data_IF_229641386208
#
_entry.id   IF_229641386208
#
_cell.length_a   1.000
_cell.length_b   1.000
_cell.length_c   1.000
_cell.angle_alpha   90.00
_cell.angle_beta   90.00
_cell.angle_gamma   90.00
#
_symmetry.space_group_name_H-M   'P 1'
#
loop_
_entity.id
_entity.type
_entity.pdbx_description
1 polymer ?
#
# COMPACT_ATOMS: atom_id res chain seq x y z
N UNK A 1 -24.23 10.37 -70.66
CA UNK A 1 -24.53 12.28 -70.46
C UNK A 1 -24.11 12.72 -69.32
N UNK A 2 -23.27 13.58 -69.18
CA UNK A 2 -22.75 13.89 -67.56
C UNK A 2 -22.75 12.99 -66.30
N UNK A 3 -22.03 13.46 -65.53
CA UNK A 3 -20.70 14.43 -64.99
C UNK A 3 -20.45 13.26 -63.78
N UNK A 4 -19.20 13.59 -63.43
CA UNK A 4 -18.32 13.24 -62.17
C UNK A 4 -18.40 14.27 -60.78
N UNK A 5 -18.27 13.32 -59.18
CA UNK A 5 -17.55 14.14 -58.46
C UNK A 5 -17.94 14.66 -56.88
N UNK A 6 -17.40 13.44 -56.33
CA UNK A 6 -16.73 13.45 -54.70
C UNK A 6 -17.09 13.98 -53.56
N UNK A 7 -17.42 13.53 -52.17
CA UNK A 7 -16.90 14.18 -51.37
C UNK A 7 -16.64 12.72 -50.44
N UNK A 8 -15.33 13.04 -49.68
CA UNK A 8 -14.80 11.99 -49.00
C UNK A 8 -15.10 12.28 -47.34
N UNK A 9 -15.54 10.87 -46.35
CA UNK A 9 -14.88 11.54 -45.04
C UNK A 9 -15.08 9.91 -44.44
N UNK A 10 -13.41 10.22 -43.82
CA UNK A 10 -12.52 9.03 -43.54
C UNK A 10 -12.85 9.36 -41.75
N UNK A 11 -13.09 8.86 -40.98
CA UNK A 11 -13.03 8.63 -39.01
C UNK A 11 -12.80 7.18 -38.83
N UNK A 12 -11.98 6.21 -38.79
CA UNK A 12 -11.35 5.84 -37.92
C UNK A 12 -12.00 4.75 -36.64
N UNK A 13 -11.83 4.02 -36.23
CA UNK A 13 -11.98 2.79 -35.72
C UNK A 13 -11.60 2.51 -34.18
N UNK A 14 -11.88 2.57 -33.45
CA UNK A 14 -12.14 2.51 -31.71
C UNK A 14 -12.21 0.78 -31.48
N UNK A 15 -10.88 0.55 -31.35
CA UNK A 15 -10.72 -1.15 -31.13
C UNK A 15 -11.40 -1.57 -29.63
N UNK A 16 -11.53 -2.45 -29.53
CA UNK A 16 -11.25 -3.52 -28.60
C UNK A 16 -10.36 -3.58 -27.40
N UNK A 17 -9.80 -2.50 -26.62
CA UNK A 17 -9.08 -3.53 -25.76
C UNK A 17 -10.11 -3.32 -24.73
N UNK A 18 -10.21 -4.84 -24.09
CA UNK A 18 -10.62 -5.16 -22.86
C UNK A 18 -8.83 -5.56 -22.13
N UNK A 19 -9.00 -4.53 -21.02
CA UNK A 19 -7.48 -5.36 -20.21
C UNK A 19 -7.23 -6.18 -20.12
N UNK A 20 -6.59 -6.94 -20.17
CA UNK A 20 -6.17 -8.24 -19.87
C UNK A 20 -5.39 -7.59 -18.49
N UNK A 21 -5.69 -8.90 -17.50
CA UNK A 21 -4.52 -8.00 -16.11
C UNK A 21 -2.94 -8.86 -16.74
N UNK A 22 -2.66 -7.51 -17.13
CA UNK A 22 -1.08 -7.40 -17.37
C UNK A 22 0.01 -8.60 -16.64
N UNK A 23 0.67 -9.06 -16.88
CA UNK A 23 1.96 -10.03 -16.59
C UNK A 23 1.73 -9.34 -15.19
N UNK A 24 2.24 -10.49 -14.36
CA UNK A 24 2.21 -10.46 -12.48
C UNK A 24 3.44 -10.18 -12.18
N UNK A 25 3.15 -8.83 -11.36
CA UNK A 25 4.16 -7.77 -11.27
C UNK A 25 5.99 -8.43 -10.90
N UNK A 26 6.73 -7.34 -11.51
CA UNK A 26 8.02 -7.64 -11.45
C UNK A 26 8.55 -8.00 -9.91
N UNK A 27 9.51 -8.72 -9.66
CA UNK A 27 10.04 -9.19 -8.58
C UNK A 27 10.80 -7.84 -7.59
N UNK A 28 10.88 -6.99 -8.05
CA UNK A 28 11.17 -5.51 -7.77
C UNK A 28 9.58 -4.83 -6.83
N UNK A 29 8.53 -5.23 -7.57
CA UNK A 29 7.28 -4.43 -7.41
C UNK A 29 6.87 -5.70 -5.91
N UNK A 30 7.03 -6.22 -6.25
CA UNK A 30 6.72 -7.26 -4.98
C UNK A 30 7.64 -6.84 -3.59
N UNK A 31 8.77 -6.75 -3.96
CA UNK A 31 9.48 -6.28 -2.94
C UNK A 31 9.22 -5.40 -2.35
N UNK A 32 8.66 -3.86 -3.17
CA UNK A 32 8.50 -2.96 -2.78
C UNK A 32 7.49 -2.72 -2.14
N UNK A 33 6.19 -3.87 -2.83
CA UNK A 33 4.81 -4.15 -1.64
C UNK A 33 5.21 -4.30 -0.09
N UNK A 34 5.83 -5.61 0.27
CA UNK A 34 6.55 -6.15 1.24
C UNK A 34 7.24 -4.99 2.52
N UNK A 35 8.00 -4.65 1.70
CA UNK A 35 8.76 -3.51 2.81
C UNK A 35 7.63 -1.76 2.77
N UNK A 36 6.78 -1.71 1.84
CA UNK A 36 5.78 -0.42 1.98
C UNK A 36 5.12 -1.28 3.36
N UNK A 37 4.33 -2.67 3.66
CA UNK A 37 3.58 -3.30 4.56
C UNK A 37 4.30 -3.11 5.75
N UNK A 38 5.13 -3.78 5.50
CA UNK A 38 6.50 -4.01 6.98
C UNK A 38 6.43 -2.33 7.65
N UNK A 39 6.64 -1.50 6.83
CA UNK A 39 6.84 -0.23 7.20
C UNK A 39 5.46 0.56 7.86
N UNK A 40 4.61 0.03 7.23
CA UNK A 40 3.19 0.46 7.76
C UNK A 40 2.78 -0.32 9.46
N UNK A 41 3.44 -1.45 9.06
CA UNK A 41 3.52 -2.52 10.87
C UNK A 41 4.27 -1.57 11.67
N UNK A 42 5.51 -1.14 11.59
CA UNK A 42 6.54 -0.31 12.27
C UNK A 42 5.73 1.23 12.99
N UNK A 43 4.76 1.68 11.45
CA UNK A 43 4.50 3.30 11.55
C UNK A 43 2.99 2.95 13.17
N UNK A 44 2.31 1.56 12.30
CA UNK A 44 1.42 1.46 13.62
C UNK A 44 1.28 0.98 14.98
N UNK A 45 2.91 -0.19 15.00
CA UNK A 45 2.84 -0.15 16.72
C UNK A 45 3.36 1.08 17.52
N UNK A 46 4.10 2.31 16.43
CA UNK A 46 4.34 3.47 17.35
C UNK A 46 3.69 4.26 17.36
N UNK A 47 2.39 4.41 16.75
CA UNK A 47 0.81 4.87 16.99
C UNK A 47 0.42 3.86 18.43
N UNK A 48 0.27 2.93 18.00
CA UNK A 48 -0.14 2.31 19.14
C UNK A 48 0.60 2.72 20.96
N UNK A 49 2.09 2.91 20.89
CA UNK A 49 3.19 3.20 21.84
C UNK A 49 2.43 4.75 22.32
N UNK A 50 2.50 5.64 21.25
CA UNK A 50 2.07 6.90 20.97
C UNK A 50 0.44 6.94 22.28
N UNK A 51 -0.49 6.41 22.08
CA UNK A 51 -1.47 6.07 22.34
C UNK A 51 -1.76 5.62 23.81
N UNK A 52 -0.73 4.73 24.48
CA UNK A 52 -0.47 4.19 25.37
C UNK A 52 -0.13 5.46 26.56
N UNK A 53 0.84 6.04 26.11
CA UNK A 53 1.88 6.99 26.74
C UNK A 53 0.54 8.18 27.04
N UNK A 54 -0.41 8.22 26.56
CA UNK A 54 -1.56 9.53 26.58
C UNK A 54 -2.54 8.52 27.77
N UNK A 55 -2.79 7.29 28.21
CA UNK A 55 -3.09 6.83 29.17
C UNK A 55 -2.68 6.86 30.68
N UNK A 56 -2.78 8.06 31.89
CA UNK A 56 -2.28 7.99 33.11
C UNK A 56 -2.04 6.53 33.59
N UNK A 57 -0.76 6.45 34.49
CA UNK A 57 -1.03 5.30 35.11
C UNK A 57 -2.06 5.16 36.39
N UNK A 58 -2.57 4.07 36.42
CA UNK A 58 -3.66 3.81 37.56
C UNK A 58 -2.46 3.30 38.09
N UNK A 59 -1.70 4.22 39.55
CA UNK A 59 -1.25 3.68 41.02
C UNK A 59 -1.82 2.28 41.26
N UNK A 60 -2.27 1.00 41.05
CA UNK A 60 -3.00 -0.12 41.53
C UNK A 60 -1.83 -0.74 40.84
N UNK A 61 -1.34 -0.82 39.85
CA UNK A 61 -0.40 -2.15 39.48
C UNK A 61 1.26 -1.24 38.75
N UNK A 62 2.02 -1.60 39.57
CA UNK A 62 3.59 -1.66 39.00
C UNK A 62 3.55 -1.73 37.63
N UNK A 63 4.31 -0.62 37.02
CA UNK A 63 5.04 -0.76 35.63
C UNK A 63 6.49 -1.90 35.83
N UNK A 64 5.93 -2.90 35.47
CA UNK A 64 7.48 -3.99 35.66
C UNK A 64 7.64 -3.52 33.44
N UNK A 65 8.97 -3.68 33.47
CA UNK A 65 9.78 -3.97 32.62
C UNK A 65 9.24 -4.87 31.69
N UNK A 66 9.39 -6.39 32.20
CA UNK A 66 8.86 -7.58 31.72
C UNK A 66 7.23 -7.16 30.98
N UNK A 67 6.17 -6.38 31.90
CA UNK A 67 5.22 -6.32 30.92
C UNK A 67 5.09 -5.59 29.64
N UNK A 68 5.99 -4.35 29.79
CA UNK A 68 6.17 -3.20 29.02
C UNK A 68 6.76 -3.97 27.83
N UNK A 69 7.94 -5.07 27.85
CA UNK A 69 8.73 -5.79 26.85
C UNK A 69 7.22 -6.62 26.04
N UNK A 70 6.40 -7.44 26.77
CA UNK A 70 5.75 -8.55 26.40
C UNK A 70 4.51 -7.84 25.60
N UNK A 71 3.88 -6.46 25.99
CA UNK A 71 2.98 -5.58 25.43
C UNK A 71 3.60 -4.82 24.11
N UNK A 72 5.08 -4.51 24.31
CA UNK A 72 5.31 -4.13 22.88
C UNK A 72 5.54 -5.38 21.81
N UNK A 73 6.16 -6.31 22.17
CA UNK A 73 6.08 -7.76 21.33
C UNK A 73 4.24 -8.11 20.52
N UNK A 74 4.01 -7.84 21.60
CA UNK A 74 2.43 -7.91 21.13
C UNK A 74 1.90 -6.90 20.73
N UNK A 75 2.28 -5.46 20.31
CA UNK A 75 1.85 -4.46 19.52
C UNK A 75 2.19 -4.88 18.14
N UNK A 76 3.25 -5.14 17.93
CA UNK A 76 4.02 -5.35 16.67
C UNK A 76 3.50 -6.28 16.00
N UNK A 77 3.13 -7.46 16.82
CA UNK A 77 2.60 -8.59 15.89
C UNK A 77 0.62 -8.18 15.41
N UNK A 78 0.63 -7.39 16.45
CA UNK A 78 -1.08 -7.19 16.09
C UNK A 78 -1.15 -6.14 14.91
N UNK A 79 0.19 -5.38 14.76
CA UNK A 79 0.61 -4.12 13.87
C UNK A 79 0.82 -4.76 12.43
N UNK A 80 1.43 -6.39 12.55
CA UNK A 80 1.83 -6.86 11.72
C UNK A 80 0.47 -7.20 10.83
N UNK A 81 -0.35 -8.06 11.34
CA UNK A 81 -1.18 -8.71 11.13
C UNK A 81 -2.05 -7.83 10.47
N UNK A 82 -2.33 -6.65 11.34
CA UNK A 82 -3.05 -5.09 10.47
C UNK A 82 -2.67 -4.82 9.28
N UNK A 83 -1.08 -4.60 8.91
CA UNK A 83 -0.55 -4.21 7.75
C UNK A 83 -0.93 -5.43 7.02
N UNK A 84 -0.57 -6.44 6.72
CA UNK A 84 -1.02 -8.06 6.24
C UNK A 84 -2.40 -7.42 5.85
N UNK A 85 -3.21 -7.37 6.03
CA UNK A 85 -5.43 -6.46 5.82
C UNK A 85 -5.20 -5.93 4.83
N UNK A 86 -5.69 -4.78 5.03
CA UNK A 86 -6.18 -3.96 4.49
C UNK A 86 -5.68 -2.55 5.32
N UNK A 87 -5.48 -3.12 6.16
CA UNK A 87 -4.24 -1.78 7.05
C UNK A 87 -5.09 -0.11 7.58
N UNK A 88 -4.01 0.75 7.58
CA UNK A 88 -4.60 2.17 7.80
C UNK A 88 -4.50 2.50 6.29
N UNK A 89 -3.97 1.53 5.06
CA UNK A 89 -3.75 1.97 3.98
C UNK A 89 -2.37 2.98 3.38
N UNK A 90 -1.70 3.39 4.74
CA UNK A 90 -0.15 3.89 4.90
C UNK A 90 0.75 3.07 3.57
N UNK A 91 0.76 1.86 3.82
CA UNK A 91 1.80 0.96 2.93
C UNK A 91 1.01 1.14 1.40
N UNK A 92 -0.14 0.59 1.38
CA UNK A 92 -0.58 0.98 -0.10
C UNK A 92 -0.30 2.67 -0.83
N UNK A 93 -0.82 3.86 0.24
CA UNK A 93 -0.36 4.75 -0.27
C UNK A 93 1.01 4.79 -0.95
N UNK A 94 1.92 4.52 -0.35
CA UNK A 94 3.12 4.86 -0.35
C UNK A 94 3.79 3.52 -1.35
N UNK A 95 3.47 2.46 -1.49
CA UNK A 95 3.17 1.50 -2.96
C UNK A 95 2.85 2.36 -4.09
N UNK A 96 1.60 3.08 -4.27
CA UNK A 96 1.44 3.66 -5.32
C UNK A 96 2.59 5.01 -5.91
N UNK A 97 2.38 5.72 -4.63
CA UNK A 97 3.75 6.68 -5.01
C UNK A 97 4.92 6.22 -5.27
N UNK A 98 5.81 4.96 -5.09
CA UNK A 98 7.22 4.53 -5.54
C UNK A 98 6.84 3.50 -6.47
N UNK A 99 5.85 3.03 -6.78
CA UNK A 99 5.87 1.75 -8.00
C UNK A 99 6.47 2.01 -9.48
N UNK A 100 6.40 3.56 -10.02
CA UNK A 100 6.13 4.05 -11.50
C UNK A 100 7.84 4.57 -10.87
N UNK A 101 8.27 4.98 -10.16
CA UNK A 101 10.02 5.14 -9.87
C UNK A 101 10.65 3.79 -9.87
N UNK A 102 10.34 2.87 -9.68
CA UNK A 102 10.94 1.48 -9.40
C UNK A 102 10.91 0.86 -10.87
N UNK A 103 10.46 1.34 -11.53
CA UNK A 103 9.87 0.70 -12.57
C UNK A 103 11.22 1.66 -13.80
N UNK A 104 11.21 2.60 -13.77
CA UNK A 104 11.59 3.52 -14.61
C UNK A 104 13.13 3.50 -14.03
N UNK A 105 13.63 3.15 -13.17
CA UNK A 105 15.28 2.82 -12.97
C UNK A 105 15.28 1.52 -13.56
N UNK A 106 16.01 1.79 -15.39
CA UNK A 106 16.49 0.74 -16.23
C UNK A 106 18.05 1.58 -16.64
#
# INVERSE_FOLDING_TARGET
MALTIHSQNITEAVGTTARRPDSPPSKKLQSLRKSCREFEAIYTQEMYKAMRKTVPDSGLFEKDMSSELYKEMLDMEIAKASAAGKGNGIGEAMYQQMKDKVEHQK
#
